data_IF_019568441346
#
_entry.id   IF_019568441346
#
_cell.length_a   1.000
_cell.length_b   1.000
_cell.length_c   1.000
_cell.angle_alpha   90.00
_cell.angle_beta   90.00
_cell.angle_gamma   90.00
#
_symmetry.space_group_name_H-M   'P 1'
#
loop_
_entity.id
_entity.type
_entity.pdbx_description
1 polymer ?
#
# COMPACT_ATOMS: atom_id res chain seq x y z
N UNK A 1 -4.00 -20.26 22.77
CA UNK A 1 -4.30 -19.73 21.15
C UNK A 1 -5.85 -20.24 21.40
N UNK A 2 -6.44 -18.95 21.20
CA UNK A 2 -8.07 -19.15 21.78
C UNK A 2 -8.59 -19.18 19.88
N UNK A 3 -9.23 -20.45 20.15
CA UNK A 3 -9.72 -21.22 18.59
C UNK A 3 -10.23 -20.13 18.17
N UNK A 4 -10.46 -19.51 17.60
CA UNK A 4 -11.32 -17.81 16.95
C UNK A 4 -11.86 -18.66 15.68
N UNK A 5 -13.23 -18.65 15.48
CA UNK A 5 -14.03 -19.43 14.80
C UNK A 5 -13.88 -18.26 13.43
N UNK A 6 -13.59 -17.35 13.60
CA UNK A 6 -13.97 -16.56 12.32
C UNK A 6 -12.56 -16.64 11.79
N UNK A 7 -11.36 -16.75 12.15
CA UNK A 7 -9.84 -16.59 11.89
C UNK A 7 -9.89 -18.48 10.92
N UNK A 8 -10.88 -19.31 11.98
CA UNK A 8 -10.57 -20.72 11.25
C UNK A 8 -11.48 -20.31 9.94
N UNK A 9 -12.33 -19.70 9.60
CA UNK A 9 -13.79 -19.67 8.57
C UNK A 9 -12.53 -19.11 7.41
N UNK A 10 -12.07 -18.30 7.05
CA UNK A 10 -10.97 -17.36 6.57
C UNK A 10 -10.14 -18.37 6.28
N UNK A 11 -9.68 -19.25 7.45
CA UNK A 11 -7.92 -20.08 6.63
C UNK A 11 -9.14 -21.02 5.84
N UNK A 12 -10.14 -21.87 6.54
CA UNK A 12 -11.03 -22.62 5.33
C UNK A 12 -11.15 -22.39 3.62
N UNK A 13 -11.28 -21.22 3.63
CA UNK A 13 -11.90 -20.74 2.53
C UNK A 13 -10.99 -20.98 1.19
N UNK A 14 -9.50 -21.53 1.35
CA UNK A 14 -8.41 -21.84 0.12
C UNK A 14 -7.86 -23.26 0.76
N UNK A 15 -7.52 -24.38 0.23
CA UNK A 15 -6.87 -25.48 0.55
C UNK A 15 -5.83 -25.51 0.17
N UNK A 16 -4.42 -25.88 0.37
CA UNK A 16 -2.98 -25.88 -0.05
C UNK A 16 -3.54 -26.55 -1.43
N UNK A 17 -1.99 -26.40 -2.46
CA UNK A 17 -2.58 -26.99 -3.59
C UNK A 17 -1.60 -28.02 -3.88
N UNK A 18 -2.21 -29.44 -4.49
CA UNK A 18 -2.07 -30.48 -4.13
C UNK A 18 -0.79 -30.69 -5.37
N UNK A 19 -0.42 -30.05 -6.30
CA UNK A 19 0.27 -29.56 -7.49
C UNK A 19 1.04 -27.83 -7.61
N UNK A 20 1.88 -27.98 -7.83
CA UNK A 20 2.89 -26.03 -8.27
C UNK A 20 3.27 -26.32 -9.50
N UNK A 21 3.12 -25.46 -10.48
CA UNK A 21 3.16 -24.96 -12.19
C UNK A 21 3.45 -24.03 -12.05
N UNK A 22 4.70 -23.40 -13.32
CA UNK A 22 5.19 -21.90 -13.46
C UNK A 22 4.19 -21.56 -14.32
N UNK A 23 4.01 -20.21 -13.89
CA UNK A 23 3.61 -18.98 -14.04
C UNK A 23 4.01 -18.02 -15.04
N UNK A 24 5.48 -18.28 -15.28
CA UNK A 24 6.38 -17.24 -16.00
C UNK A 24 6.81 -17.48 -17.61
N UNK A 25 5.69 -16.58 -18.02
CA UNK A 25 5.89 -16.85 -19.78
C UNK A 25 6.01 -16.00 -20.61
N UNK A 26 6.37 -16.00 -21.84
CA UNK A 26 6.36 -13.99 -22.62
C UNK A 26 5.35 -13.89 -22.35
N UNK A 27 3.69 -14.40 -22.41
CA UNK A 27 2.59 -13.75 -21.91
C UNK A 27 2.74 -12.86 -20.99
N UNK A 28 3.55 -13.64 -19.89
CA UNK A 28 3.52 -12.59 -18.51
C UNK A 28 4.57 -11.43 -18.62
N UNK A 29 5.38 -11.71 -19.78
CA UNK A 29 6.88 -10.71 -20.03
C UNK A 29 5.62 -9.10 -20.70
N UNK A 30 4.57 -9.82 -21.50
CA UNK A 30 4.24 -9.13 -22.53
C UNK A 30 3.28 -8.04 -21.96
N UNK A 31 2.54 -8.60 -21.00
CA UNK A 31 1.56 -8.16 -19.74
C UNK A 31 1.81 -6.71 -18.96
N UNK A 32 3.60 -7.31 -18.36
CA UNK A 32 4.40 -6.48 -17.44
C UNK A 32 4.72 -5.29 -18.32
N UNK A 33 4.93 -5.55 -19.55
CA UNK A 33 5.41 -4.29 -20.17
C UNK A 33 4.31 -3.33 -20.69
N UNK A 34 3.04 -4.10 -21.01
CA UNK A 34 1.88 -2.95 -20.87
C UNK A 34 1.52 -2.07 -20.03
N UNK A 35 1.53 -3.22 -18.99
CA UNK A 35 1.26 -2.56 -17.33
C UNK A 35 2.12 -1.57 -16.96
N UNK A 36 3.15 -1.64 -17.28
CA UNK A 36 4.18 -0.71 -16.92
C UNK A 36 4.13 1.04 -17.73
N UNK A 37 3.56 0.55 -19.21
CA UNK A 37 3.65 1.95 -20.21
C UNK A 37 2.11 2.43 -20.17
N UNK A 38 1.65 1.94 -20.18
CA UNK A 38 -0.15 2.06 -20.14
C UNK A 38 -1.04 2.33 -18.57
N UNK A 39 -0.51 1.47 -17.66
CA UNK A 39 -0.93 2.10 -16.45
C UNK A 39 -0.53 2.90 -15.25
N UNK A 40 0.88 2.75 -15.43
CA UNK A 40 1.66 3.74 -14.79
C UNK A 40 1.47 5.12 -14.77
N UNK A 41 1.69 6.06 -16.37
CA UNK A 41 0.98 6.98 -16.84
C UNK A 41 -0.15 7.20 -16.08
N UNK A 42 -1.03 6.87 -16.57
CA UNK A 42 -2.45 7.02 -16.12
C UNK A 42 -2.93 6.89 -14.67
N UNK A 43 -2.36 6.28 -13.83
CA UNK A 43 -2.95 6.56 -12.47
C UNK A 43 -1.66 7.47 -12.04
N UNK A 44 -0.23 7.68 -12.55
CA UNK A 44 -0.03 8.92 -11.93
C UNK A 44 -0.96 10.11 -12.45
N UNK A 45 -1.28 10.33 -13.56
CA UNK A 45 -2.56 11.20 -14.14
C UNK A 45 -3.80 10.98 -13.17
N UNK A 46 -4.52 10.33 -13.01
CA UNK A 46 -5.55 9.96 -12.04
C UNK A 46 -5.18 10.57 -10.91
N UNK A 47 -3.79 9.88 -9.99
CA UNK A 47 -4.08 10.78 -8.66
C UNK A 47 -3.37 12.44 -8.50
N UNK A 48 -3.03 12.89 -9.83
CA UNK A 48 -2.73 14.32 -9.81
C UNK A 48 -3.67 15.51 -10.02
N UNK A 49 -5.15 14.59 -10.82
CA UNK A 49 -5.98 15.53 -10.67
C UNK A 49 -7.18 15.15 -9.75
N UNK A 50 -7.14 13.99 -9.04
CA UNK A 50 -7.95 13.46 -8.49
C UNK A 50 -7.60 13.44 -6.71
N UNK A 51 -6.39 13.51 -6.59
CA UNK A 51 -5.41 13.18 -5.33
C UNK A 51 -5.39 11.96 -5.04
N UNK A 52 -6.01 11.19 -5.94
CA UNK A 52 -6.18 9.77 -5.23
C UNK A 52 -5.80 8.88 -6.67
N UNK A 53 -4.85 7.79 -6.72
CA UNK A 53 -4.24 7.25 -7.81
C UNK A 53 -5.77 6.55 -7.87
N UNK A 54 -5.77 5.21 -9.23
CA UNK A 54 -6.50 4.27 -9.84
C UNK A 54 -6.92 3.48 -8.37
N UNK A 55 -6.42 3.20 -7.56
CA UNK A 55 -6.51 2.37 -6.42
C UNK A 55 -6.34 0.79 -6.86
N UNK A 56 -6.48 -0.09 -5.67
CA UNK A 56 -6.03 -1.69 -5.77
C UNK A 56 -7.21 -2.08 -7.28
N UNK A 57 -8.21 -1.55 -7.71
CA UNK A 57 -9.00 -2.02 -8.49
C UNK A 57 -8.66 -1.92 -10.17
N UNK A 58 -7.53 -0.80 -10.33
CA UNK A 58 -6.67 -1.10 -11.17
C UNK A 58 -6.35 -2.45 -11.67
N UNK A 59 -5.51 -3.03 -10.88
CA UNK A 59 -5.05 -3.99 -10.90
C UNK A 59 -5.82 -5.21 -11.80
N UNK A 60 -7.06 -5.19 -10.95
CA UNK A 60 -8.04 -6.08 -11.71
C UNK A 60 -8.71 -6.05 -12.99
N UNK A 61 -8.93 -4.62 -13.30
CA UNK A 61 -9.51 -4.25 -14.80
C UNK A 61 -8.29 -4.22 -15.63
N UNK A 62 -6.68 -4.47 -15.24
CA UNK A 62 -5.80 -4.96 -16.22
C UNK A 62 -5.73 -6.60 -16.63
N UNK A 63 -5.82 -7.22 -15.68
CA UNK A 63 -6.04 -8.99 -15.62
C UNK A 63 -7.40 -9.28 -16.73
N UNK A 64 -8.53 -8.34 -16.27
CA UNK A 64 -9.78 -8.59 -16.82
C UNK A 64 -9.43 -8.16 -18.56
N UNK A 65 -8.48 -7.13 -18.74
CA UNK A 65 -7.97 -6.99 -20.24
C UNK A 65 -7.37 -7.60 -21.19
N UNK A 66 -6.47 -8.54 -20.31
CA UNK A 66 -5.50 -9.43 -20.24
C UNK A 66 -6.45 -10.79 -20.93
N UNK A 67 -6.99 -10.85 -19.70
CA UNK A 67 -7.96 -12.17 -20.28
C UNK A 67 -8.87 -12.48 -21.26
N UNK A 68 -9.08 -10.57 -21.43
CA UNK A 68 -10.11 -10.78 -23.40
C UNK A 68 -9.56 -10.71 -24.11
N UNK A 69 -8.29 -10.26 -24.15
CA UNK A 69 -7.34 -10.44 -25.33
C UNK A 69 -6.82 -11.46 -25.31
N UNK A 70 -5.94 -12.38 -24.44
CA UNK A 70 -5.97 -14.13 -24.89
C UNK A 70 -7.07 -14.61 -25.29
N UNK A 71 -8.28 -14.57 -24.77
CA UNK A 71 -9.43 -15.13 -25.08
C UNK A 71 -9.56 -14.77 -26.37
N UNK A 72 -9.47 -13.63 -27.29
CA UNK A 72 -10.11 -12.79 -28.35
C UNK A 72 -8.89 -13.90 -29.54
N UNK A 73 -7.63 -14.09 -28.72
CA UNK A 73 -6.47 -14.75 -29.81
C UNK A 73 -7.05 -16.07 -29.79
N UNK A 74 -8.08 -16.77 -29.11
CA UNK A 74 -7.67 -18.31 -28.74
C UNK A 74 -7.00 -18.86 -28.53
N UNK A 75 -6.54 -18.24 -27.12
CA UNK A 75 -5.24 -18.40 -25.84
C UNK A 75 -5.82 -18.54 -24.28
N UNK A 76 -6.02 -19.07 -23.75
CA UNK A 76 -5.84 -18.80 -21.98
C UNK A 76 -5.09 -18.53 -21.38
N UNK A 77 -5.21 -17.94 -20.10
CA UNK A 77 -3.90 -17.58 -19.27
C UNK A 77 -3.92 -18.48 -17.98
N UNK A 78 -3.12 -19.42 -17.70
CA UNK A 78 -2.97 -19.90 -16.24
C UNK A 78 -3.55 -19.53 -15.27
N UNK A 79 -3.99 -19.62 -14.22
CA UNK A 79 -3.86 -18.88 -12.68
C UNK A 79 -2.72 -18.92 -12.23
N UNK A 80 -1.47 -19.32 -12.43
CA UNK A 80 -0.50 -18.99 -12.22
C UNK A 80 0.10 -17.32 -12.83
N UNK A 81 -0.36 -17.74 -14.34
CA UNK A 81 -0.06 -16.49 -15.25
C UNK A 81 -0.85 -15.33 -15.02
N UNK A 82 -2.13 -15.43 -14.25
CA UNK A 82 -3.41 -14.10 -13.93
C UNK A 82 -2.38 -13.69 -12.07
N UNK A 83 -1.92 -14.63 -11.72
CA UNK A 83 -1.43 -14.46 -10.33
C UNK A 83 -0.23 -13.08 -10.18
N UNK A 84 0.69 -13.71 -11.46
CA UNK A 84 1.90 -12.59 -11.89
C UNK A 84 1.60 -11.39 -11.84
N UNK A 85 0.78 -11.35 -13.04
CA UNK A 85 0.16 -10.42 -13.99
C UNK A 85 -0.46 -9.47 -12.26
N UNK A 86 -1.02 -10.20 -11.55
CA UNK A 86 -1.27 -8.85 -10.59
C UNK A 86 -0.32 -8.68 -9.54
N UNK A 87 0.32 -9.77 -9.52
CA UNK A 87 1.60 -9.03 -8.86
C UNK A 87 2.07 -8.14 -9.24
N UNK A 88 2.68 -8.09 -10.69
CA UNK A 88 3.28 -6.71 -11.15
C UNK A 88 2.28 -5.81 -11.55
N UNK A 89 1.33 -5.85 -11.64
CA UNK A 89 0.21 -4.92 -11.69
C UNK A 89 0.22 -3.88 -10.86
N UNK A 90 0.35 -4.52 -9.49
CA UNK A 90 0.61 -3.75 -7.75
C UNK A 90 1.57 -3.39 -7.95
N UNK A 91 2.89 -3.62 -8.35
CA UNK A 91 4.12 -3.17 -8.49
C UNK A 91 4.22 -2.02 -9.19
N UNK A 92 3.79 -2.29 -10.59
CA UNK A 92 3.67 -0.95 -11.35
C UNK A 92 3.04 0.40 -11.13
N UNK A 93 1.78 -0.01 -10.24
CA UNK A 93 0.92 1.02 -9.53
C UNK A 93 1.07 1.37 -8.48
N UNK A 94 2.47 0.79 -7.75
CA UNK A 94 3.15 1.71 -6.80
C UNK A 94 3.80 2.94 -7.13
N UNK A 95 3.91 2.94 -8.46
CA UNK A 95 4.05 4.39 -8.96
C UNK A 95 5.16 5.33 -9.03
N UNK A 96 6.20 4.85 -8.50
CA UNK A 96 7.94 4.65 -7.75
C UNK A 96 8.47 5.77 -8.33
N UNK A 97 7.97 6.43 -9.43
CA UNK A 97 8.71 7.69 -10.51
C UNK A 97 7.42 9.11 -9.88
N UNK A 98 6.60 8.83 -9.64
CA UNK A 98 5.47 9.87 -8.61
C UNK A 98 6.46 10.79 -8.11
N UNK A 99 6.95 10.20 -7.15
CA UNK A 99 7.69 10.50 -6.23
C UNK A 99 8.50 11.91 -6.80
N UNK A 100 9.40 11.85 -7.84
CA UNK A 100 10.45 12.58 -8.42
C UNK A 100 9.29 13.78 -8.95
N UNK A 101 7.93 13.85 -9.43
CA UNK A 101 7.03 14.81 -9.64
C UNK A 101 7.17 15.68 -8.08
N UNK A 102 6.81 14.75 -7.30
CA UNK A 102 6.76 15.49 -5.87
C UNK A 102 8.45 16.24 -5.33
N UNK A 103 9.00 15.69 -5.36
CA UNK A 103 10.55 15.93 -5.01
C UNK A 103 10.57 17.36 -6.00
N UNK A 104 10.14 17.69 -7.68
CA UNK A 104 10.07 18.69 -8.29
C UNK A 104 9.06 19.69 -7.62
N UNK A 105 8.13 19.35 -7.50
CA UNK A 105 7.21 20.10 -6.38
C UNK A 105 7.62 20.79 -5.18
N UNK A 106 8.21 19.96 -4.55
CA UNK A 106 8.66 20.37 -3.20
C UNK A 106 9.72 21.24 -3.60
N UNK A 107 10.95 21.54 -4.15
CA UNK A 107 12.16 22.12 -4.14
C UNK A 107 11.29 23.52 -4.82
N UNK A 108 10.47 23.95 -5.41
CA UNK A 108 9.54 25.01 -6.21
C UNK A 108 9.01 25.44 -5.55
N UNK A 109 8.25 24.82 -4.23
CA UNK A 109 7.03 25.13 -3.49
C UNK A 109 7.53 26.20 -2.86
N UNK A 110 6.82 27.84 -2.23
CA UNK A 110 6.57 28.73 -2.03
C UNK A 110 7.04 28.45 -0.49
N UNK A 111 6.17 27.39 0.23
CA UNK A 111 6.80 27.14 1.45
C UNK A 111 7.90 26.17 1.79
N UNK A 112 8.59 25.36 1.20
CA UNK A 112 10.15 25.21 0.99
C UNK A 112 11.00 26.96 0.56
N UNK A 113 10.73 27.68 0.07
CA UNK A 113 11.36 28.65 -0.26
C UNK A 113 11.40 29.56 1.12
N UNK A 114 10.22 29.53 1.80
CA UNK A 114 9.94 30.89 3.09
C UNK A 114 10.58 29.93 4.26
N UNK A 115 10.63 28.56 4.40
CA UNK A 115 11.43 28.14 5.24
C UNK A 115 12.56 27.84 4.97
N UNK A 116 13.22 28.23 3.80
CA UNK A 116 15.03 28.00 3.66
C UNK A 116 15.27 26.53 3.80
N UNK A 117 14.36 25.69 3.11
CA UNK A 117 14.49 24.36 3.12
C UNK A 117 15.30 24.06 1.80
N UNK A 118 14.92 25.07 0.79
CA UNK A 118 16.00 24.42 -0.38
C UNK A 118 17.05 24.56 -0.36
N UNK A 119 17.81 24.83 -0.22
CA UNK A 119 18.92 24.84 -0.10
C UNK A 119 19.45 23.76 0.46
N UNK A 120 19.02 23.00 1.40
CA UNK A 120 19.30 21.44 1.67
C UNK A 120 18.55 20.35 1.43
N UNK A 121 18.21 20.50 0.38
CA UNK A 121 17.88 19.39 -0.77
C UNK A 121 19.05 19.00 -1.52
N UNK A 122 19.43 17.57 -1.27
CA UNK A 122 20.46 17.30 -2.01
C UNK A 122 20.19 17.04 -3.53
N UNK A 123 20.95 17.54 -4.47
CA UNK A 123 20.83 17.65 -5.92
C UNK A 123 20.05 15.76 -6.83
N UNK A 124 20.88 15.48 -5.56
CA UNK A 124 20.52 13.56 -5.78
C UNK A 124 18.61 13.08 -5.24
N UNK A 125 17.95 14.26 -4.51
CA UNK A 125 16.62 14.16 -4.64
C UNK A 125 15.85 14.72 -5.57
N UNK A 126 16.25 16.33 -6.11
CA UNK A 126 15.66 16.97 -7.00
C UNK A 126 16.95 17.66 -7.53
N UNK A 127 16.78 18.21 -8.89
CA UNK A 127 17.55 18.96 -9.49
C UNK A 127 17.49 20.30 -8.81
N UNK A 128 18.61 21.32 -8.95
CA UNK A 128 18.39 22.55 -8.07
C UNK A 128 17.43 23.35 -9.15
N UNK A 129 17.01 24.19 -8.63
CA UNK A 129 16.32 25.39 -8.84
C UNK A 129 16.27 25.96 -10.08
N UNK A 130 17.69 26.18 -10.81
CA UNK A 130 18.46 26.20 -11.68
C UNK A 130 18.70 25.97 -12.77
N UNK A 131 17.88 24.46 -12.81
CA UNK A 131 18.31 23.61 -13.77
C UNK A 131 17.45 23.70 -14.67
N UNK A 132 17.48 23.70 -16.34
CA UNK A 132 17.14 23.52 -17.50
C UNK A 132 15.97 22.41 -17.81
N UNK A 133 16.05 21.29 -16.69
CA UNK A 133 15.48 20.57 -17.03
C UNK A 133 14.03 20.48 -16.47
N UNK A 134 13.54 21.84 -15.75
CA UNK A 134 12.12 22.25 -15.23
C UNK A 134 11.57 23.29 -16.45
N UNK A 135 12.31 23.98 -16.88
CA UNK A 135 11.66 24.65 -18.20
C UNK A 135 11.54 23.69 -19.50
N UNK A 136 12.54 22.58 -19.14
CA UNK A 136 12.07 21.50 -20.48
C UNK A 136 11.28 20.72 -20.32
N UNK A 137 10.52 20.42 -18.74
CA UNK A 137 9.61 19.75 -18.74
C UNK A 137 9.64 18.31 -18.69
N UNK A 138 10.97 18.23 -18.45
CA UNK A 138 11.15 16.77 -19.39
C UNK A 138 12.20 15.84 -17.75
N UNK A 139 12.06 14.73 -18.17
CA UNK A 139 12.90 13.99 -16.60
C UNK A 139 14.07 12.97 -17.66
N UNK A 140 14.04 13.49 -18.88
CA UNK A 140 14.79 13.21 -19.69
C UNK A 140 16.46 14.24 -19.50
N UNK A 141 16.79 14.68 -18.34
CA UNK A 141 17.56 15.73 -18.59
C UNK A 141 18.81 15.04 -17.33
N UNK A 142 20.32 15.61 -17.51
CA UNK A 142 21.18 14.76 -17.01
C UNK A 142 20.89 15.34 -15.81
N UNK A 143 20.85 16.12 -14.90
CA UNK A 143 20.18 17.17 -13.51
C UNK A 143 19.06 15.71 -12.78
N UNK A 144 18.99 14.84 -13.59
CA UNK A 144 17.30 14.25 -13.37
C UNK A 144 18.49 12.77 -12.88
N UNK A 145 19.60 12.19 -13.87
CA UNK A 145 20.11 11.11 -13.41
C UNK A 145 20.40 10.73 -12.13
N UNK A 146 21.25 11.19 -11.51
CA UNK A 146 21.15 10.77 -9.76
C UNK A 146 19.83 10.41 -9.39
N UNK A 147 18.75 11.13 -8.97
CA UNK A 147 17.57 10.51 -8.40
C UNK A 147 17.19 9.66 -8.91
N UNK A 148 16.62 9.66 -10.54
CA UNK A 148 16.45 8.01 -11.09
C UNK A 148 17.43 7.12 -10.61
N UNK A 149 18.65 7.29 -10.94
CA UNK A 149 19.55 5.84 -10.77
C UNK A 149 19.55 5.73 -9.26
N UNK A 150 18.90 6.38 -8.50
CA UNK A 150 18.99 6.22 -6.99
C UNK A 150 17.59 5.33 -6.48
N UNK A 151 16.75 6.05 -7.60
CA UNK A 151 15.30 5.69 -6.81
C UNK A 151 15.01 3.86 -7.94
N UNK A 152 16.11 3.40 -8.97
CA UNK A 152 15.89 2.60 -9.59
C UNK A 152 16.44 1.73 -8.79
N UNK A 153 17.52 2.00 -8.01
CA UNK A 153 18.85 0.95 -7.30
C UNK A 153 17.80 0.56 -5.89
N UNK A 154 17.50 1.90 -5.06
CA UNK A 154 16.82 1.51 -4.02
C UNK A 154 15.31 0.84 -3.99
N UNK A 155 14.79 0.34 -5.37
CA UNK A 155 13.49 -0.38 -5.88
C UNK A 155 14.30 -2.03 -5.84
N UNK A 156 15.37 -1.73 -6.65
CA UNK A 156 15.67 -3.47 -6.91
C UNK A 156 16.61 -3.76 -5.62
N UNK A 157 16.85 -2.87 -4.20
CA UNK A 157 17.53 -3.77 -2.93
C UNK A 157 16.08 -3.93 -2.64
N UNK A 158 15.06 -2.61 -2.64
CA UNK A 158 14.15 -3.58 -1.78
C UNK A 158 13.18 -4.59 -2.52
N UNK A 159 13.23 -4.58 -4.12
CA UNK A 159 13.16 -6.26 -4.06
C UNK A 159 13.37 -7.30 -3.63
N UNK A 160 14.85 -7.20 -3.78
CA UNK A 160 15.62 -8.20 -3.22
C UNK A 160 15.78 -8.16 -1.53
N UNK A 161 14.95 -7.51 -0.82
CA UNK A 161 14.97 -7.18 0.55
C UNK A 161 13.93 -8.27 0.71
N UNK A 162 12.39 -7.48 0.02
CA UNK A 162 11.42 -8.59 -0.04
C UNK A 162 11.05 -9.88 -0.12
N UNK A 163 12.16 -10.30 -1.23
CA UNK A 163 12.56 -11.84 -1.46
C UNK A 163 13.35 -12.54 -0.44
N UNK A 164 14.16 -11.74 0.45
CA UNK A 164 15.09 -12.14 1.56
C UNK A 164 14.27 -12.00 2.60
N UNK A 165 14.08 -11.36 3.62
CA UNK A 165 13.56 -11.46 4.66
C UNK A 165 11.99 -11.49 4.76
N UNK A 166 11.44 -11.27 3.85
CA UNK A 166 9.90 -11.72 3.15
C UNK A 166 9.61 -13.35 3.26
N UNK A 167 10.42 -13.85 2.24
CA UNK A 167 10.34 -15.20 2.26
C UNK A 167 10.74 -15.80 3.35
N UNK A 168 11.77 -15.72 4.25
CA UNK A 168 12.03 -16.43 5.32
C UNK A 168 10.69 -16.24 5.94
N UNK A 169 10.36 -15.41 6.27
CA UNK A 169 9.10 -14.62 7.25
C UNK A 169 8.01 -15.52 7.04
N UNK A 170 7.84 -15.91 5.25
CA UNK A 170 6.70 -16.73 4.92
C UNK A 170 6.45 -18.17 5.08
N UNK A 171 8.08 -18.86 5.08
CA UNK A 171 8.22 -19.67 5.98
C UNK A 171 8.03 -20.66 7.25
N UNK A 172 8.76 -19.22 8.17
CA UNK A 172 8.44 -19.23 9.26
C UNK A 172 7.05 -19.84 9.42
N UNK A 173 6.24 -18.04 9.25
CA UNK A 173 4.95 -18.16 9.39
C UNK A 173 3.71 -19.16 8.83
N UNK A 174 3.92 -19.49 8.01
CA UNK A 174 3.07 -20.59 6.84
C UNK A 174 3.45 -21.38 7.15
N UNK A 175 5.11 -22.19 7.14
CA UNK A 175 5.37 -24.07 7.17
C UNK A 175 5.30 -24.30 8.70
N UNK A 176 5.61 -23.40 9.67
CA UNK A 176 5.86 -23.59 10.88
C UNK A 176 5.22 -23.40 11.40
N UNK A 177 4.89 -22.07 11.61
CA UNK A 177 3.82 -21.92 12.69
C UNK A 177 2.34 -21.57 12.19
N UNK A 178 2.33 -22.48 10.80
CA UNK A 178 0.81 -22.16 10.36
C UNK A 178 -0.67 -21.49 10.81
N UNK A 179 -0.09 -19.63 10.78
CA UNK A 179 -0.85 -18.65 10.85
C UNK A 179 -1.84 -18.51 9.60
N UNK A 180 -3.39 -17.90 10.50
CA UNK A 180 -4.12 -17.57 9.35
C UNK A 180 -4.08 -16.55 9.05
N UNK A 181 -4.29 -16.52 7.86
CA UNK A 181 -3.78 -14.91 6.64
C UNK A 181 -5.16 -14.64 6.17
N UNK A 182 -5.85 -13.64 7.04
CA UNK A 182 -7.24 -13.87 6.88
C UNK A 182 -7.42 -12.97 4.89
N UNK A 183 -6.79 -12.20 5.01
CA UNK A 183 -6.69 -11.36 3.28
C UNK A 183 -6.28 -12.49 2.22
N UNK A 184 -5.34 -13.04 2.74
CA UNK A 184 -4.93 -13.31 1.27
C UNK A 184 -5.39 -14.74 0.84
N UNK A 185 -6.72 -15.24 1.26
CA UNK A 185 -7.42 -16.16 0.72
C UNK A 185 -8.63 -15.32 -0.24
N UNK A 186 -9.14 -14.11 0.36
CA UNK A 186 -9.79 -13.32 -0.47
C UNK A 186 -9.01 -12.70 -1.91
N UNK A 187 -7.67 -12.19 -2.08
CA UNK A 187 -7.36 -12.02 -3.10
C UNK A 187 -6.78 -13.09 -3.97
N UNK A 188 -6.25 -14.63 -3.24
CA UNK A 188 -6.50 -15.31 -4.19
C UNK A 188 -7.75 -15.71 -4.66
N UNK A 189 -8.98 -16.09 -4.36
CA UNK A 189 -9.81 -16.38 -4.66
C UNK A 189 -10.45 -15.14 -5.72
N UNK A 190 -10.05 -14.15 -5.65
CA UNK A 190 -10.40 -13.39 -6.81
C UNK A 190 -9.68 -13.50 -7.85
N UNK A 191 -7.96 -13.77 -8.10
CA UNK A 191 -7.01 -14.27 -9.06
C UNK A 191 -7.96 -15.38 -9.49
N UNK A 192 -7.84 -16.44 -8.60
CA UNK A 192 -8.47 -17.75 -8.99
C UNK A 192 -10.37 -17.87 -9.84
N UNK A 193 -11.12 -17.03 -9.12
CA UNK A 193 -12.50 -16.85 -10.10
C UNK A 193 -12.72 -15.80 -11.56
N UNK A 194 -11.17 -15.25 -11.67
CA UNK A 194 -11.20 -14.63 -13.09
C UNK A 194 -10.63 -15.83 -14.25
N UNK A 195 -10.03 -16.83 -13.35
CA UNK A 195 -9.10 -17.56 -14.14
C UNK A 195 -9.94 -18.82 -14.41
N UNK A 196 -10.85 -19.02 -13.33
CA UNK A 196 -12.18 -20.13 -13.49
C UNK A 196 -12.92 -19.25 -14.06
N UNK A 197 -13.52 -18.41 -14.45
CA UNK A 197 -14.65 -17.83 -15.22
C UNK A 197 -14.74 -18.28 -17.41
N UNK A 198 -13.34 -19.12 -17.33
CA UNK A 198 -13.01 -19.32 -18.54
C UNK A 198 -14.18 -20.82 -19.13
N UNK A 199 -13.78 -21.52 -18.19
CA UNK A 199 -13.89 -23.02 -18.29
C UNK A 199 -16.22 -23.62 -17.68
N UNK A 200 -16.32 -22.95 -16.50
CA UNK A 200 -17.55 -23.42 -15.84
C UNK A 200 -18.57 -23.07 -15.88
N UNK A 201 -19.98 -23.21 -16.19
CA UNK A 201 -21.39 -22.72 -16.24
C UNK A 201 -21.88 -22.96 -14.71
N UNK A 202 -21.27 -23.40 -13.74
CA UNK A 202 -21.77 -23.35 -12.36
C UNK A 202 -21.14 -22.04 -11.52
N UNK A 203 -20.29 -21.13 -11.95
CA UNK A 203 -19.86 -19.80 -11.53
C UNK A 203 -20.66 -18.52 -11.89
N UNK A 204 -22.28 -18.44 -12.43
CA UNK A 204 -23.03 -17.65 -13.00
C UNK A 204 -23.20 -16.74 -11.86
N UNK A 205 -23.21 -16.97 -10.38
CA UNK A 205 -23.56 -16.50 -9.26
C UNK A 205 -22.47 -15.25 -9.30
N UNK A 206 -20.72 -15.62 -9.37
CA UNK A 206 -19.90 -14.64 -9.45
C UNK A 206 -19.90 -14.03 -10.36
N UNK A 207 -20.24 -14.47 -12.06
CA UNK A 207 -20.26 -12.95 -12.41
C UNK A 207 -21.68 -12.13 -12.67
N UNK A 208 -22.79 -12.35 -11.96
CA UNK A 208 -24.15 -11.47 -11.59
C UNK A 208 -23.27 -10.69 -10.32
N UNK A 209 -22.52 -11.16 -9.73
CA UNK A 209 -22.07 -10.12 -8.53
C UNK A 209 -20.80 -9.16 -9.21
N UNK A 210 -20.01 -9.48 -10.14
CA UNK A 210 -19.34 -9.10 -11.07
C UNK A 210 -19.82 -7.83 -11.87
N UNK A 211 -20.78 -7.98 -12.42
CA UNK A 211 -21.79 -7.45 -13.05
C UNK A 211 -22.33 -6.46 -12.39
N UNK A 212 -23.00 -6.44 -11.02
CA UNK A 212 -23.54 -5.43 -10.05
C UNK A 212 -21.92 -4.37 -9.53
N UNK A 213 -21.47 -5.12 -9.36
CA UNK A 213 -20.34 -4.51 -8.59
C UNK A 213 -20.00 -3.20 -9.86
N UNK A 214 -19.53 -3.81 -11.35
CA UNK A 214 -18.77 -3.41 -12.31
C UNK A 214 -19.73 -1.70 -13.03
N UNK A 215 -21.30 -2.34 -12.75
CA UNK A 215 -22.46 -1.59 -13.29
C UNK A 215 -22.36 -0.22 -12.15
N UNK A 216 -22.15 -0.89 -10.54
CA UNK A 216 -21.92 0.68 -9.62
C UNK A 216 -20.67 1.10 -9.22
N UNK A 217 -19.75 0.79 -10.05
CA UNK A 217 -18.53 1.58 -10.13
C UNK A 217 -18.46 2.51 -11.80
N UNK A 218 -19.16 2.02 -12.21
CA UNK A 218 -19.38 2.55 -13.86
C UNK A 218 -20.11 3.65 -13.74
N UNK A 219 -21.17 3.92 -12.81
CA UNK A 219 -22.26 4.76 -12.33
C UNK A 219 -21.71 6.07 -11.44
N UNK A 220 -20.56 5.33 -10.61
CA UNK A 220 -20.08 6.20 -9.46
C UNK A 220 -18.79 6.61 -10.34
N UNK A 221 -18.25 6.44 -10.64
CA UNK A 221 -16.91 6.72 -12.12
C UNK A 221 -17.14 7.56 -12.99
N UNK A 222 -18.61 7.24 -13.38
CA UNK A 222 -19.25 8.04 -14.63
C UNK A 222 -19.58 9.67 -13.75
N UNK A 223 -20.40 9.56 -12.84
CA UNK A 223 -20.43 11.26 -11.84
C UNK A 223 -19.61 11.78 -11.37
N UNK A 224 -18.62 10.84 -10.77
CA UNK A 224 -17.79 11.41 -9.54
C UNK A 224 -16.41 11.42 -10.31
N UNK A 225 -16.05 10.98 -11.55
CA UNK A 225 -14.56 11.85 -12.24
C UNK A 225 -14.66 11.79 -13.95
N UNK A 226 -15.74 11.17 -14.51
CA UNK A 226 -15.80 11.27 -16.14
C UNK A 226 -16.57 12.50 -16.53
N UNK A 227 -17.79 12.64 -15.64
CA UNK A 227 -18.63 13.70 -15.93
C UNK A 227 -17.55 14.96 -15.54
N UNK A 228 -16.75 15.49 -14.22
CA UNK A 228 -16.07 16.66 -14.43
C UNK A 228 -14.99 16.62 -14.81
N UNK A 229 -14.22 15.75 -15.29
CA UNK A 229 -13.41 15.38 -16.69
C UNK A 229 -13.34 16.16 -17.67
N UNK A 230 -14.69 15.32 -18.37
CA UNK A 230 -15.12 15.77 -20.05
C UNK A 230 -15.85 17.23 -19.93
N UNK A 231 -16.46 17.96 -18.39
CA UNK A 231 -16.92 18.86 -18.69
C UNK A 231 -16.29 20.44 -18.26
N UNK A 232 -15.38 19.86 -17.85
CA UNK A 232 -13.82 21.03 -17.50
C UNK A 232 -13.15 21.33 -18.93
N UNK A 233 -13.46 20.67 -20.12
CA UNK A 233 -12.85 20.79 -21.49
C UNK A 233 -13.96 21.75 -22.39
N UNK A 234 -14.95 21.49 -21.67
CA UNK A 234 -15.70 22.65 -22.80
C UNK A 234 -16.62 23.99 -22.03
N UNK A 235 -16.56 23.50 -20.42
CA UNK A 235 -16.86 24.76 -19.53
C UNK A 235 -15.76 24.95 -18.91
N UNK A 236 -15.49 26.65 -18.50
CA UNK A 236 -14.65 27.12 -17.57
C UNK A 236 -14.88 26.54 -16.06
N UNK A 237 -16.26 26.11 -15.62
CA UNK A 237 -16.21 25.50 -14.38
C UNK A 237 -16.98 23.92 -14.65
N UNK A 238 -15.98 22.73 -14.18
CA UNK A 238 -16.50 21.49 -14.86
C UNK A 238 -17.74 20.82 -13.64
N UNK A 239 -18.55 20.40 -14.05
CA UNK A 239 -19.69 19.99 -13.63
C UNK A 239 -19.66 18.74 -12.49
N UNK A 240 -19.46 19.12 -11.24
CA UNK A 240 -19.05 18.56 -9.96
C UNK A 240 -20.45 18.26 -9.28
N UNK A 241 -20.92 17.14 -9.34
CA UNK A 241 -22.39 16.64 -8.26
C UNK A 241 -22.03 16.66 -7.02
N UNK A 242 -20.55 15.51 -6.97
CA UNK A 242 -19.74 15.38 -5.88
C UNK A 242 -18.89 16.00 -5.56
N UNK A 243 -18.50 17.14 -4.38
CA UNK A 243 -17.60 17.87 -4.24
C UNK A 243 -16.12 16.73 -4.01
N UNK A 244 -15.26 17.01 -5.04
CA UNK A 244 -13.73 16.29 -5.21
C UNK A 244 -12.76 16.97 -4.36
N UNK A 245 -11.92 16.40 -3.68
CA UNK A 245 -11.05 15.18 -3.61
C UNK A 245 -11.98 14.78 -2.32
N UNK A 246 -13.17 15.77 -1.33
CA UNK A 246 -13.94 15.13 -0.86
C UNK A 246 -15.18 16.33 -0.45
N UNK A 247 -15.69 16.35 1.01
CA UNK A 247 -17.13 17.45 0.94
C UNK A 247 -16.36 17.96 2.72
N UNK A 248 -16.39 19.11 2.65
CA UNK A 248 -15.64 19.75 3.43
C UNK A 248 -17.04 20.00 4.36
N UNK A 249 -17.05 19.56 5.49
CA UNK A 249 -18.04 19.54 6.95
C UNK A 249 -17.43 20.62 7.69
N UNK A 250 -16.14 20.39 8.13
CA UNK A 250 -15.62 20.46 9.45
C UNK A 250 -16.05 21.90 10.01
N UNK A 251 -15.95 23.40 8.65
CA UNK A 251 -16.59 24.59 9.03
C UNK A 251 -17.96 24.41 9.22
N UNK A 252 -18.86 23.49 9.17
CA UNK A 252 -19.99 23.78 9.09
C UNK A 252 -20.19 22.72 10.67
N UNK A 253 -19.30 22.26 11.15
CA UNK A 253 -19.52 21.42 12.47
C UNK A 253 -18.81 21.79 13.24
N UNK A 254 -17.97 22.42 13.36
CA UNK A 254 -16.56 23.43 14.24
C UNK A 254 -17.32 24.06 15.52
N UNK A 255 -18.62 24.26 15.41
CA UNK A 255 -19.53 25.13 16.04
C UNK A 255 -19.85 23.83 17.16
N UNK A 256 -20.26 22.85 17.45
CA UNK A 256 -20.57 22.14 17.90
C UNK A 256 -19.43 20.80 18.18
N UNK A 257 -18.68 20.85 17.26
CA UNK A 257 -17.38 19.60 16.87
C UNK A 257 -16.53 19.84 17.04
N UNK A 258 -15.61 21.02 17.85
CA UNK A 258 -14.90 22.00 18.04
C UNK A 258 -13.39 20.75 18.16
N UNK A 259 -12.44 20.94 17.38
CA UNK A 259 -11.35 20.48 16.06
C UNK A 259 -11.28 19.20 16.00
N UNK A 260 -12.47 18.90 15.94
CA UNK A 260 -13.38 17.25 14.76
C UNK A 260 -13.31 17.57 13.56
N UNK A 261 -12.00 16.61 12.82
CA UNK A 261 -12.27 16.76 11.17
C UNK A 261 -13.46 15.86 10.56
N UNK A 262 -14.42 16.49 10.52
CA UNK A 262 -15.81 16.23 9.80
C UNK A 262 -15.74 15.59 8.05
N UNK A 263 -14.40 16.14 7.31
CA UNK A 263 -14.29 15.43 6.07
C UNK A 263 -15.34 14.63 5.75
N UNK A 264 -16.01 14.03 4.41
CA UNK A 264 -16.31 12.85 4.10
C UNK A 264 -15.66 12.78 2.48
N UNK A 265 -14.96 11.93 2.37
CA UNK A 265 -14.40 11.76 1.51
C UNK A 265 -15.42 10.42 0.72
N UNK A 266 -15.69 10.10 -0.30
CA UNK A 266 -16.50 9.16 -1.11
C UNK A 266 -15.52 8.49 -1.92
N UNK A 267 -15.50 7.51 -1.18
CA UNK A 267 -14.33 6.02 -1.57
C UNK A 267 -15.20 5.11 -1.71
N UNK A 268 -15.81 5.21 -2.70
CA UNK A 268 -16.64 3.27 -3.05
C UNK A 268 -15.99 2.18 -2.93
N UNK A 269 -14.29 2.28 -3.02
CA UNK A 269 -12.96 1.22 -2.59
C UNK A 269 -13.31 0.96 -0.29
N UNK A 270 -13.67 2.08 -0.03
CA UNK A 270 -13.32 1.75 1.12
C UNK A 270 -14.36 0.87 1.72
N UNK A 271 -15.61 1.15 0.99
CA UNK A 271 -17.23 0.62 1.72
C UNK A 271 -17.29 -0.47 1.10
N UNK A 272 -16.70 -1.16 -0.36
CA UNK A 272 -16.07 -2.42 0.16
C UNK A 272 -14.99 -3.25 0.53
N UNK A 273 -14.08 -2.35 0.66
CA UNK A 273 -12.95 -3.25 2.09
C UNK A 273 -13.50 -3.51 3.21
N UNK A 274 -14.29 -2.68 3.74
CA UNK A 274 -15.33 -2.60 4.93
C UNK A 274 -16.33 -3.62 4.97
N UNK A 275 -16.35 -4.18 3.92
CA UNK A 275 -17.83 -5.46 3.56
C UNK A 275 -16.97 -6.93 3.52
N UNK A 276 -15.41 -6.91 3.49
CA UNK A 276 -14.46 -7.94 3.92
C UNK A 276 -14.15 -8.07 4.89
N UNK A 277 -13.43 -6.73 5.84
CA UNK A 277 -13.03 -6.71 7.38
C UNK A 277 -13.57 -7.71 7.90
N UNK A 278 -12.82 -8.25 9.01
CA UNK A 278 -13.08 -9.02 10.25
C UNK A 278 -14.11 -8.22 10.87
N UNK A 279 -15.62 -8.60 11.68
CA UNK A 279 -16.26 -8.00 12.33
C UNK A 279 -15.40 -6.76 13.23
N UNK A 280 -15.17 -7.47 14.06
CA UNK A 280 -14.51 -6.88 14.91
C UNK A 280 -12.92 -5.88 14.93
N UNK A 281 -12.96 -6.12 13.63
CA UNK A 281 -11.80 -4.94 13.08
C UNK A 281 -12.58 -3.41 12.64
N UNK A 282 -14.04 -3.63 12.01
CA UNK A 282 -14.83 -2.14 11.56
C UNK A 282 -15.29 -2.16 13.05
N UNK A 283 -15.78 -2.93 13.92
CA UNK A 283 -16.44 -2.24 15.54
C UNK A 283 -15.36 -1.97 16.00
N UNK A 284 -13.87 -2.16 16.59
CA UNK A 284 -13.02 -1.28 16.76
C UNK A 284 -12.05 -0.41 16.11
N UNK A 285 -12.56 -0.22 14.78
CA UNK A 285 -12.34 1.15 14.12
C UNK A 285 -13.76 2.42 13.98
N UNK A 286 -14.77 1.72 14.23
CA UNK A 286 -16.33 2.43 14.47
C UNK A 286 -15.84 2.99 16.30
N UNK A 287 -15.74 2.29 17.26
CA UNK A 287 -15.10 3.21 18.62
C UNK A 287 -14.13 3.88 18.50
N UNK A 288 -12.94 3.78 18.14
CA UNK A 288 -11.86 4.18 17.51
C UNK A 288 -12.46 5.69 16.59
N UNK A 289 -13.29 6.26 15.97
CA UNK A 289 -13.85 7.11 15.38
C UNK A 289 -15.14 7.97 16.97
N UNK A 290 -15.66 7.10 17.34
CA UNK A 290 -16.37 7.53 18.13
C UNK A 290 -15.47 8.62 19.46
N UNK A 291 -14.62 7.55 19.87
CA UNK A 291 -13.22 8.42 20.87
C UNK A 291 -12.65 9.18 20.27
N UNK A 292 -12.49 9.51 19.14
CA UNK A 292 -11.83 10.85 18.51
C UNK A 292 -12.57 11.92 18.58
N UNK A 293 -14.43 11.33 18.06
CA UNK A 293 -14.91 12.73 17.88
C UNK A 293 -15.60 13.40 19.61
N UNK A 294 -15.42 12.73 20.49
CA UNK A 294 -15.26 12.71 21.91
C UNK A 294 -14.26 13.50 22.67
N UNK A 295 -13.21 12.62 22.45
CA UNK A 295 -11.84 12.82 22.63
C UNK A 295 -11.40 14.80 22.07
N UNK A 296 -11.49 14.88 20.46
CA UNK A 296 -10.78 15.91 20.34
C UNK A 296 -12.04 17.61 21.08
N UNK A 297 -13.03 17.72 21.14
CA UNK A 297 -13.91 18.72 21.88
C UNK A 297 -12.98 18.91 23.12
N UNK A 298 -12.97 17.87 24.15
CA UNK A 298 -12.96 17.94 25.73
C UNK A 298 -10.75 18.09 25.23
N UNK A 299 -10.03 17.04 24.15
CA UNK A 299 -8.78 18.12 24.04
C UNK A 299 -8.71 19.76 24.19
N UNK A 300 -9.03 20.17 23.03
CA UNK A 300 -9.51 21.25 23.11
C UNK A 300 -9.82 22.35 24.23
N UNK A 301 -10.96 21.75 24.83
CA UNK A 301 -11.12 22.65 25.92
C UNK A 301 -10.28 22.67 27.17
N UNK A 302 -9.56 21.67 27.27
CA UNK A 302 -8.17 21.47 28.20
C UNK A 302 -7.13 22.69 27.58
N UNK A 303 -7.13 22.89 26.18
CA UNK A 303 -5.94 23.77 25.78
C UNK A 303 -4.79 22.26 25.25
N UNK A 304 -4.91 21.50 25.20
CA UNK A 304 -3.73 20.42 24.17
C UNK A 304 -3.86 20.74 22.61
N UNK A 305 -5.23 20.72 22.32
CA UNK A 305 -5.34 21.14 21.22
C UNK A 305 -5.10 22.87 20.65
N UNK A 306 -3.98 23.41 20.87
CA UNK A 306 -3.88 24.86 21.15
C UNK A 306 -3.71 25.50 19.37
N UNK A 307 -3.22 24.55 18.63
CA UNK A 307 -2.99 25.53 17.17
C UNK A 307 -4.34 25.44 16.44
N UNK A 308 -6.08 24.17 16.50
CA UNK A 308 -6.48 24.33 16.21
C UNK A 308 -7.19 25.76 16.22
N UNK A 309 -8.14 26.36 15.43
CA UNK A 309 -9.20 27.59 15.70
C UNK A 309 -10.61 27.63 14.81
N UNK A 310 -10.94 28.16 14.87
CA UNK A 310 -12.55 28.18 13.93
C UNK A 310 -11.73 28.47 12.19
N UNK A 311 -12.56 27.89 11.55
CA UNK A 311 -12.30 28.24 9.80
C UNK A 311 -11.50 27.39 9.77
N UNK A 312 -10.77 26.80 10.52
CA UNK A 312 -9.13 25.39 9.34
C UNK A 312 -10.31 24.66 8.91
N UNK A 313 -9.87 23.84 7.78
CA UNK A 313 -10.06 22.87 7.20
C UNK A 313 -10.10 21.69 7.71
N UNK A 314 -10.60 20.78 6.98
CA UNK A 314 -10.52 18.82 7.17
C UNK A 314 -8.96 18.73 7.59
N UNK A 315 -8.29 19.07 6.42
CA UNK A 315 -6.46 18.83 6.27
C UNK A 315 -6.02 19.58 7.38
N UNK A 316 -6.45 21.03 7.76
CA UNK A 316 -5.50 21.64 8.74
C UNK A 316 -5.80 20.91 9.67
N UNK A 317 -7.09 20.55 10.12
CA UNK A 317 -7.70 20.25 11.38
C UNK A 317 -6.93 19.27 12.01
N UNK A 318 -6.31 18.04 11.19
CA UNK A 318 -6.11 16.49 10.84
C UNK A 318 -4.31 17.05 11.54
N UNK A 319 -3.65 17.90 10.38
CA UNK A 319 -2.78 18.11 10.76
C UNK A 319 -2.29 18.80 11.83
N UNK A 320 -3.02 20.12 12.08
CA UNK A 320 -2.45 20.79 13.72
C UNK A 320 -2.57 20.19 14.55
N UNK A 321 -4.16 19.09 15.06
CA UNK A 321 -4.19 17.82 15.71
C UNK A 321 -3.31 16.97 15.73
N UNK A 322 -2.62 16.65 14.76
CA UNK A 322 -1.53 15.50 14.83
C UNK A 322 -0.24 15.91 15.50
N UNK A 323 0.02 17.32 15.24
CA UNK A 323 1.44 18.07 15.79
C UNK A 323 1.04 17.93 17.13
N UNK A 324 -0.44 19.05 17.25
CA UNK A 324 -0.49 18.73 19.12
C UNK A 324 -1.01 17.75 19.98
N UNK A 325 -1.32 16.25 19.54
CA UNK A 325 -1.32 15.47 20.32
C UNK A 325 -1.43 14.31 19.33
N UNK A 326 -1.62 13.70 18.62
CA UNK A 326 -2.20 12.25 18.09
C UNK A 326 -0.38 11.67 17.48
N UNK A 327 0.42 12.86 16.68
CA UNK A 327 1.56 11.96 16.52
C UNK A 327 2.21 11.81 17.89
N UNK A 328 1.87 12.30 19.75
CA UNK A 328 3.13 11.43 20.44
C UNK A 328 2.35 10.49 21.23
N UNK A 329 0.66 10.69 20.87
CA UNK A 329 0.30 9.80 21.69
C UNK A 329 0.09 8.02 20.65
N UNK A 330 0.41 8.38 19.17
CA UNK A 330 0.63 7.31 18.13
C UNK A 330 1.82 6.55 18.41
N UNK A 331 3.31 7.50 18.72
CA UNK A 331 4.13 6.97 19.18
C UNK A 331 4.03 6.27 20.36
N UNK A 332 3.78 6.75 21.55
CA UNK A 332 3.16 5.80 22.57
C UNK A 332 2.52 4.70 22.67
N UNK A 333 1.63 4.86 21.75
CA UNK A 333 0.55 3.51 20.97
C UNK A 333 1.47 2.23 20.47
N UNK A 334 2.40 2.70 20.23
CA UNK A 334 3.29 1.90 18.38
C UNK A 334 4.24 1.04 19.85
N UNK A 335 5.38 2.41 20.66
CA UNK A 335 5.95 1.47 21.63
C UNK A 335 5.35 0.68 22.49
N UNK A 336 4.08 1.37 22.87
CA UNK A 336 3.58 0.24 23.92
C UNK A 336 3.35 -1.10 22.84
N UNK A 337 2.46 -1.25 21.83
CA UNK A 337 2.15 -2.39 21.24
C UNK A 337 3.51 -3.86 20.56
N UNK A 338 4.91 -2.93 20.45
CA UNK A 338 5.97 -2.99 20.22
C UNK A 338 6.89 -3.87 21.52
N UNK A 339 6.15 -2.94 22.85
CA UNK A 339 7.15 -3.87 24.20
C UNK A 339 6.07 -5.12 24.73
N UNK A 340 4.64 -4.68 24.21
CA UNK A 340 3.79 -5.77 23.89
C UNK A 340 4.13 -7.31 22.93
N UNK A 341 4.51 -6.72 21.97
CA UNK A 341 5.19 -8.13 21.08
C UNK A 341 5.93 -8.54 21.29
N UNK A 342 7.26 -7.88 22.31
CA UNK A 342 8.03 -8.60 22.10
C UNK A 342 8.08 -9.04 23.65
N UNK A 343 7.19 -8.86 24.40
CA UNK A 343 6.76 -9.95 25.60
C UNK A 343 6.17 -11.26 25.17
N UNK A 344 5.31 -10.82 23.86
CA UNK A 344 4.71 -12.13 24.00
C UNK A 344 5.95 -12.85 23.24
N UNK A 345 6.79 -12.57 22.10
CA UNK A 345 7.50 -13.34 22.05
C UNK A 345 8.55 -13.97 22.78
N UNK A 346 9.07 -13.17 23.96
CA UNK A 346 9.74 -13.65 24.68
C UNK A 346 9.25 -14.91 25.67
N UNK A 347 7.91 -14.38 25.99
CA UNK A 347 6.97 -15.27 26.64
C UNK A 347 6.10 -17.15 25.95
N UNK A 348 6.29 -16.75 24.71
CA UNK A 348 6.20 -17.71 23.98
C UNK A 348 7.47 -18.72 23.72
N UNK A 349 8.75 -18.51 24.03
CA UNK A 349 10.15 -18.90 23.73
C UNK A 349 10.42 -19.70 24.97
N UNK A 350 9.78 -18.88 26.58
CA UNK A 350 9.40 -19.76 27.09
C UNK A 350 8.45 -20.71 27.83
N UNK A 351 6.97 -20.27 27.30
CA UNK A 351 6.36 -21.52 27.73
C UNK A 351 6.55 -22.27 26.78
N UNK A 352 7.22 -23.71 26.46
CA UNK A 352 7.05 -24.25 25.57
C UNK A 352 6.16 -25.55 26.13
N UNK A 353 5.25 -25.72 25.35
CA UNK A 353 3.90 -26.26 25.10
C UNK A 353 3.58 -26.67 24.00
N UNK A 354 3.82 -26.69 22.65
CA UNK A 354 4.04 -26.80 21.60
C UNK A 354 4.56 -26.75 20.36
N UNK A 355 5.37 -28.48 20.34
CA UNK A 355 6.81 -28.72 19.45
C UNK A 355 6.64 -28.23 17.84
N UNK A 356 6.96 -26.65 17.91
CA UNK A 356 7.41 -25.85 16.53
C UNK A 356 8.58 -26.81 15.47
N UNK A 357 7.86 -27.52 14.49
CA UNK A 357 9.09 -28.54 14.28
C UNK A 357 9.71 -27.73 12.97
N UNK A 358 10.74 -26.62 13.58
CA UNK A 358 11.76 -26.57 12.52
C UNK A 358 12.57 -26.91 11.54
N UNK A 359 12.24 -28.24 11.74
CA UNK A 359 12.82 -29.29 10.22
C UNK A 359 12.50 -28.64 9.05
N UNK A 360 10.80 -28.60 9.11
CA UNK A 360 10.40 -27.70 7.90
C UNK A 360 10.96 -26.51 7.36
N UNK A 361 11.79 -26.08 8.07
CA UNK A 361 12.73 -24.89 7.03
C UNK A 361 13.52 -25.41 6.23
N UNK A 362 13.63 -27.01 6.47
CA UNK A 362 15.10 -27.24 5.74
C UNK A 362 14.77 -28.61 4.65
N UNK A 363 13.25 -28.51 5.32
CA UNK A 363 12.59 -29.94 4.39
C UNK A 363 11.05 -29.52 3.65
N UNK A 364 11.72 -28.24 2.37
CA UNK A 364 10.73 -27.99 1.76
C UNK A 364 10.00 -28.88 1.19
N UNK A 365 8.29 -28.85 0.93
CA UNK A 365 7.44 -29.22 -0.24
C UNK A 365 8.28 -29.47 -1.32
N UNK A 366 7.79 -31.16 -2.12
CA UNK A 366 8.39 -31.28 -2.93
C UNK A 366 7.73 -30.33 -4.32
N UNK A 367 8.46 -30.31 -4.82
CA UNK A 367 7.72 -29.06 -6.15
C UNK A 367 7.36 -28.06 -6.14
N UNK A 368 7.74 -27.45 -5.05
CA UNK A 368 7.22 -25.86 -4.76
C UNK A 368 7.96 -24.39 -5.15
N UNK A 369 9.34 -25.32 -5.55
CA UNK A 369 10.69 -24.22 -6.36
C UNK A 369 11.03 -23.61 -4.73
N UNK A 370 11.45 -23.54 -3.83
CA UNK A 370 11.75 -23.42 -2.65
C UNK A 370 13.35 -22.74 -2.50
N UNK A 371 13.93 -21.33 -2.30
CA UNK A 371 15.09 -21.23 -2.12
C UNK A 371 15.46 -21.54 -0.54
N UNK A 372 16.17 -22.10 -0.21
CA UNK A 372 17.48 -22.48 0.84
C UNK A 372 17.02 -21.28 1.79
N UNK A 373 16.48 -21.56 3.03
CA UNK A 373 16.06 -20.58 4.10
C UNK A 373 17.56 -19.53 4.50
N UNK A 374 18.98 -20.65 4.64
CA UNK A 374 20.09 -19.68 4.62
C UNK A 374 20.65 -18.99 3.61
N UNK A 375 19.97 -18.90 1.92
CA UNK A 375 20.00 -18.00 1.18
C UNK A 375 19.04 -16.98 1.34
N UNK A 376 18.07 -17.25 1.91
CA UNK A 376 16.97 -15.81 1.86
C UNK A 376 17.52 -15.48 2.97
N UNK A 377 18.20 -15.60 3.94
CA UNK A 377 18.65 -14.81 4.86
C UNK A 377 19.77 -14.11 4.53
N UNK A 378 20.94 -14.65 3.71
CA UNK A 378 22.02 -14.07 3.57
C UNK A 378 21.65 -13.18 2.06
N UNK A 379 20.61 -13.10 1.27
CA UNK A 379 20.10 -12.34 0.47
C UNK A 379 20.05 -11.30 1.07
N UNK A 380 19.14 -11.80 2.20
CA UNK A 380 18.50 -10.26 3.65
C UNK A 380 19.70 -9.43 4.15
N UNK A 381 20.54 -10.03 4.65
CA UNK A 381 21.61 -9.74 5.02
C UNK A 381 22.64 -8.56 4.24
N UNK A 382 22.79 -9.17 3.21
CA UNK A 382 23.77 -8.41 2.22
C UNK A 382 22.98 -7.00 1.67
N UNK A 383 21.92 -7.66 1.36
CA UNK A 383 21.25 -6.32 0.91
C UNK A 383 21.04 -5.57 1.52
N UNK A 384 20.38 -5.37 2.69
CA UNK A 384 20.83 -4.55 4.39
C UNK A 384 21.47 -4.11 4.39
N UNK A 385 22.64 -4.60 4.81
CA UNK A 385 24.09 -4.33 4.57
C UNK A 385 24.27 -3.26 3.26
N UNK A 386 24.07 -3.48 2.11
CA UNK A 386 24.80 -3.14 0.85
C UNK A 386 23.85 -1.27 0.88
N UNK A 387 22.42 -1.29 1.60
CA UNK A 387 21.58 -0.38 2.25
C UNK A 387 22.08 0.73 3.11
N UNK A 388 22.35 -0.19 4.27
CA UNK A 388 23.26 0.69 4.90
C UNK A 388 24.90 1.65 4.93
N UNK A 389 24.97 1.03 4.07
CA UNK A 389 26.57 1.34 3.20
C UNK A 389 26.41 2.96 2.42
N UNK A 390 24.84 2.52 1.50
CA UNK A 390 24.66 3.24 0.82
C UNK A 390 23.75 4.80 1.26
N UNK A 391 23.01 4.52 2.49
CA UNK A 391 22.67 5.24 3.14
C UNK A 391 23.75 6.47 4.20
N UNK A 392 25.08 5.65 4.42
CA UNK A 392 26.01 5.90 4.86
C UNK A 392 26.84 7.04 3.89
N UNK A 393 26.83 6.69 2.87
CA UNK A 393 27.38 7.25 1.47
C UNK A 393 26.58 9.01 1.08
N UNK A 394 25.55 8.25 1.53
CA UNK A 394 24.86 9.73 0.89
C UNK A 394 24.24 10.92 2.30
N UNK A 395 24.28 10.36 3.15
CA UNK A 395 23.97 11.55 4.32
C UNK A 395 25.30 11.20 5.62
N UNK A 396 26.87 11.05 5.39
CA UNK A 396 27.73 10.93 6.59
C UNK A 396 27.31 11.21 7.89
N UNK A 397 26.44 12.29 7.92
CA UNK A 397 26.41 13.29 8.92
C UNK A 397 25.27 12.43 10.50
N UNK A 398 24.36 11.38 9.40
CA UNK A 398 23.44 10.75 10.05
C UNK A 398 23.89 9.56 10.68
N UNK A 399 23.41 9.32 12.03
CA UNK A 399 24.02 8.56 12.86
C UNK A 399 24.11 6.64 12.38
N UNK A 400 24.94 5.76 11.56
CA UNK A 400 24.98 4.87 11.38
C UNK A 400 24.11 3.80 12.06
N UNK A 401 24.51 3.77 13.22
CA UNK A 401 23.87 2.44 14.19
C UNK A 401 22.22 3.01 14.03
N UNK A 402 21.46 4.06 13.70
CA UNK A 402 19.84 3.96 13.54
C UNK A 402 19.74 3.13 12.31
N UNK A 403 20.21 3.30 10.99
CA UNK A 403 20.19 2.72 9.96
C UNK A 403 20.35 0.85 10.69
N UNK A 404 21.38 0.22 10.98
CA UNK A 404 21.80 -0.88 11.51
C UNK A 404 20.51 -1.68 12.48
N UNK A 405 19.79 -0.41 13.06
CA UNK A 405 19.28 -1.16 13.85
C UNK A 405 17.41 -1.20 13.09
N UNK A 406 16.92 0.15 12.79
CA UNK A 406 15.96 -0.15 11.66
C UNK A 406 16.18 -1.41 10.83
N UNK A 407 17.15 -1.95 10.15
CA UNK A 407 17.62 -2.97 8.99
C UNK A 407 17.78 -4.23 9.59
N UNK A 408 18.06 -4.24 10.75
CA UNK A 408 18.42 -5.71 11.56
C UNK A 408 17.56 -5.93 12.87
N UNK A 409 16.75 -5.32 13.51
CA UNK A 409 16.04 -5.11 14.61
C UNK A 409 14.73 -5.00 14.36
N UNK A 410 14.31 -3.67 14.28
CA UNK A 410 12.92 -3.26 13.79
C UNK A 410 11.98 -3.87 12.65
N UNK A 411 12.99 -4.09 11.52
CA UNK A 411 12.10 -4.51 9.99
C UNK A 411 12.03 -6.02 10.33
N UNK A 412 12.53 -6.74 10.86
CA UNK A 412 12.44 -8.05 11.06
C UNK A 412 11.00 -8.59 12.18
N UNK A 413 11.30 -7.25 13.10
CA UNK A 413 10.69 -7.45 14.29
C UNK A 413 8.92 -7.24 14.31
N UNK A 414 8.73 -6.46 13.57
CA UNK A 414 7.60 -5.82 12.80
C UNK A 414 6.81 -6.31 11.62
N UNK A 415 7.89 -6.73 10.90
CA UNK A 415 7.63 -7.97 9.67
C UNK A 415 6.82 -9.30 10.10
N UNK A 416 7.57 -9.78 11.06
CA UNK A 416 7.19 -10.48 11.81
C UNK A 416 5.72 -10.59 13.04
N UNK A 417 5.98 -9.42 13.39
CA UNK A 417 4.33 -8.80 13.87
C UNK A 417 3.11 -8.83 13.44
N UNK A 418 3.52 -8.16 12.09
CA UNK A 418 2.47 -8.04 10.64
C UNK A 418 2.40 -8.84 9.97
N UNK A 419 3.33 -9.94 9.80
CA UNK A 419 2.89 -10.88 8.97
C UNK A 419 1.82 -12.38 9.89
#
# INVERSE_FOLDING_TARGET
>A
MYDDKELKEYRDLLKAPSHFEEGFDWKTVIGAVFIGFLMMPGSMYLQLVLGTGIGPAARWVTIILFAEVARRSYTELKQQEIFLLYYMAGAALASPFQGLLWNQYLIQSDAAQMLGVTEFIPSWVAPDLGSASYAERSFFHRDWLAPILLLCGAMLIQRIDQFGLGYALYRLTSDVEKLPFPMAPVAALGTMALAESTEDRKTAWKWRVFSIGAMIGLAFGFFYVLLPALSGIFFTEPIRLIPIPWLELTRNTEGFLPAVATGIQFDLGLVFIGMVLPFWAVIGGFIGLVITVVANPLLFEHGILHRWHPGMGTVETVFANSFDFYMSFGIGLGLSIGLIGLWQVARSFRQKGGGLDFSLLFKPPPGRGDISIWLSLAIYVVSTLAYVLFCVWLVPSFPWIFFLLYGFIYTPLISYITA
#
